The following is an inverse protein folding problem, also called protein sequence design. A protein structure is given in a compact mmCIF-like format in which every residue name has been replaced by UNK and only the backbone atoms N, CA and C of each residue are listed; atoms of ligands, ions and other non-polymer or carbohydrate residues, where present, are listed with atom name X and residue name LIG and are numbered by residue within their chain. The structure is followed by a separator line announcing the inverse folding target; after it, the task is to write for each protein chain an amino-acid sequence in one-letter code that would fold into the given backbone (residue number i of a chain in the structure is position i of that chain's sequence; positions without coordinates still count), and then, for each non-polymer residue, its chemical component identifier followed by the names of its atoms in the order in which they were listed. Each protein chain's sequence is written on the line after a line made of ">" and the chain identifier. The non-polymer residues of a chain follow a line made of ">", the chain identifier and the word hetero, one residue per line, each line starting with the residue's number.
data_IF_286981114967
#
_entry.id   IF_286981114967
#
_cell.length_a   1.000
_cell.length_b   1.000
_cell.length_c   1.000
_cell.angle_alpha   90.00
_cell.angle_beta   90.00
_cell.angle_gamma   90.00
#
_symmetry.space_group_name_H-M   'P 1'
#
loop_
_entity.id
_entity.type
_entity.pdbx_description
1 polymer ?
#
# COMPACT_ATOMS: atom_id res chain seq x y z
N UNK A 1 159.47 4.78 109.32
CA UNK A 1 158.71 4.01 108.00
C UNK A 1 157.43 5.21 107.51
N UNK A 2 157.92 5.76 106.26
CA UNK A 2 156.90 6.52 105.45
C UNK A 2 155.94 5.30 105.12
N UNK A 3 154.84 5.64 104.91
CA UNK A 3 154.25 6.43 103.58
C UNK A 3 153.49 7.43 103.15
N UNK A 4 153.35 8.21 102.41
CA UNK A 4 152.66 9.36 101.69
C UNK A 4 151.48 8.95 100.73
N UNK A 5 150.37 10.32 100.13
CA UNK A 5 149.59 10.45 99.30
C UNK A 5 148.58 10.32 99.45
N UNK A 6 147.24 10.62 98.90
CA UNK A 6 147.36 11.52 97.55
C UNK A 6 146.14 12.75 97.77
N UNK A 7 146.21 13.55 96.74
CA UNK A 7 145.41 15.48 96.40
C UNK A 7 144.47 14.76 95.61
N UNK A 8 144.30 13.73 94.48
CA UNK A 8 143.80 13.96 93.27
C UNK A 8 142.14 13.30 93.34
N UNK A 9 141.52 12.92 94.46
CA UNK A 9 140.41 12.46 94.59
C UNK A 9 139.09 13.56 94.99
N UNK A 10 139.84 15.32 95.31
CA UNK A 10 139.07 16.13 95.50
C UNK A 10 138.78 16.92 94.18
N UNK A 11 139.98 16.35 92.96
CA UNK A 11 139.60 17.05 91.77
C UNK A 11 138.15 16.44 90.98
N UNK A 12 138.67 15.19 91.07
CA UNK A 12 137.56 14.06 90.72
C UNK A 12 136.27 14.81 91.12
N UNK A 13 135.55 14.71 92.25
CA UNK A 13 134.74 15.33 92.95
C UNK A 13 134.46 16.64 92.39
N UNK A 14 134.58 17.63 92.27
CA UNK A 14 134.80 19.38 91.88
C UNK A 14 134.44 18.70 90.04
N UNK A 15 135.08 18.55 89.32
CA UNK A 15 134.78 17.85 88.06
C UNK A 15 133.11 17.17 88.06
N UNK A 16 132.77 16.30 88.54
CA UNK A 16 131.55 15.85 88.71
C UNK A 16 130.38 16.56 89.25
N UNK A 17 130.49 17.71 90.03
CA UNK A 17 129.42 18.67 90.41
C UNK A 17 129.54 19.78 89.20
N UNK A 18 130.24 19.98 88.41
CA UNK A 18 130.33 20.69 87.22
C UNK A 18 129.88 19.90 85.90
N UNK A 19 130.14 19.06 86.01
CA UNK A 19 129.26 17.94 84.90
C UNK A 19 127.75 18.04 84.78
N UNK A 20 127.57 17.77 86.82
CA UNK A 20 125.83 17.81 87.28
C UNK A 20 125.02 19.45 86.61
N UNK A 21 125.73 20.03 87.06
CA UNK A 21 125.02 21.64 87.01
C UNK A 21 124.87 21.81 85.48
N UNK A 22 125.90 21.51 84.60
CA UNK A 22 125.95 21.71 83.30
C UNK A 22 124.66 21.12 82.74
N UNK A 23 124.21 19.42 83.02
CA UNK A 23 123.26 18.47 83.28
C UNK A 23 121.96 19.51 83.28
N UNK A 24 122.03 20.34 84.58
CA UNK A 24 120.79 20.30 85.06
C UNK A 24 120.50 21.67 83.75
N UNK A 25 121.30 22.48 83.63
CA UNK A 25 120.66 23.45 82.73
C UNK A 25 120.17 23.18 81.18
N UNK A 26 120.98 22.51 81.03
CA UNK A 26 121.16 21.37 79.58
C UNK A 26 119.31 21.26 80.07
N UNK A 27 118.61 20.25 80.35
CA UNK A 27 117.53 20.15 81.01
C UNK A 27 116.79 20.80 80.87
N UNK A 28 116.88 21.95 81.79
CA UNK A 28 116.01 23.66 82.11
C UNK A 28 115.83 24.38 80.72
N UNK A 29 116.84 24.31 79.92
CA UNK A 29 116.76 25.03 78.18
C UNK A 29 115.74 24.07 77.79
N UNK A 30 115.94 22.75 77.54
CA UNK A 30 115.09 21.49 76.82
C UNK A 30 113.38 21.89 77.46
N UNK A 31 113.23 22.18 78.78
CA UNK A 31 111.99 21.76 79.39
C UNK A 31 111.69 23.34 78.87
N UNK A 32 111.91 24.58 78.80
CA UNK A 32 111.54 26.00 78.47
C UNK A 32 111.24 25.55 77.03
N UNK A 33 111.81 25.33 76.19
CA UNK A 33 111.91 25.04 74.28
C UNK A 33 110.86 23.81 74.20
N UNK A 34 110.01 22.96 75.38
CA UNK A 34 109.17 22.41 74.78
C UNK A 34 107.13 23.19 75.02
N UNK A 35 107.51 24.71 74.42
CA UNK A 35 106.39 24.97 73.68
C UNK A 35 105.50 24.32 72.94
N UNK A 36 104.57 22.89 73.37
CA UNK A 36 103.62 22.34 72.82
C UNK A 36 102.44 22.82 72.45
N UNK A 37 102.27 24.52 72.73
CA UNK A 37 100.77 25.14 73.13
C UNK A 37 100.50 25.99 71.65
N UNK A 38 101.08 26.01 70.99
CA UNK A 38 100.49 26.63 68.84
C UNK A 38 99.83 25.67 68.45
N UNK A 39 100.36 24.81 67.72
CA UNK A 39 100.91 23.78 66.49
C UNK A 39 99.39 23.20 67.33
N UNK A 40 99.58 22.69 68.16
CA UNK A 40 98.76 21.55 69.05
C UNK A 40 97.00 22.50 69.04
N UNK A 41 96.99 23.09 69.00
CA UNK A 41 95.84 23.78 69.84
C UNK A 41 94.75 24.10 68.41
N UNK A 42 96.04 24.36 67.68
CA UNK A 42 95.17 25.11 66.05
C UNK A 42 94.51 23.48 65.39
N UNK A 43 95.38 22.40 65.77
CA UNK A 43 95.06 21.07 64.78
C UNK A 43 93.40 20.79 65.97
N UNK A 44 93.70 21.18 67.32
CA UNK A 44 92.05 20.82 68.15
C UNK A 44 91.03 21.37 67.51
N UNK A 45 91.16 22.97 67.32
CA UNK A 45 90.28 23.83 66.71
C UNK A 45 89.50 23.57 65.33
N UNK A 46 90.16 23.47 64.69
CA UNK A 46 90.40 22.85 62.92
C UNK A 46 89.63 21.51 63.26
N UNK A 47 89.99 20.60 63.84
CA UNK A 47 89.00 18.86 64.41
C UNK A 47 87.48 19.30 64.90
N UNK A 48 88.16 20.49 66.02
CA UNK A 48 86.74 20.75 66.58
C UNK A 48 85.62 21.07 65.18
N UNK A 49 85.87 22.56 64.78
CA UNK A 49 85.44 23.16 63.38
C UNK A 49 84.83 22.20 62.58
N UNK A 50 85.79 20.93 62.02
CA UNK A 50 85.31 19.99 60.90
C UNK A 50 84.22 19.21 61.85
N UNK A 51 84.37 18.64 63.05
CA UNK A 51 83.08 17.86 64.00
C UNK A 51 82.00 18.71 63.73
N UNK A 52 81.77 19.85 63.92
CA UNK A 52 80.85 21.34 64.04
C UNK A 52 80.24 21.32 62.28
N UNK A 53 80.74 20.97 61.75
CA UNK A 53 80.73 21.20 59.86
C UNK A 53 79.69 19.88 59.78
N UNK A 54 80.35 18.94 60.47
CA UNK A 54 79.86 17.34 59.93
C UNK A 54 78.18 16.95 60.82
N UNK A 55 78.62 17.76 61.88
CA UNK A 55 77.06 17.41 62.78
C UNK A 55 76.29 18.22 61.90
N UNK A 56 76.77 19.83 61.29
CA UNK A 56 75.59 20.75 61.01
C UNK A 56 74.85 19.92 59.53
N UNK A 57 76.22 19.03 58.95
CA UNK A 57 75.78 18.52 57.75
C UNK A 57 74.93 17.20 57.81
N UNK A 58 75.17 16.83 59.12
CA UNK A 58 74.11 15.46 59.44
C UNK A 58 72.72 16.13 59.98
N UNK A 59 72.70 16.89 60.39
CA UNK A 59 71.50 17.65 61.10
C UNK A 59 70.44 18.10 59.44
N UNK A 60 71.38 18.34 58.67
CA UNK A 60 70.52 19.02 57.28
C UNK A 60 69.79 18.08 56.40
N UNK A 61 71.54 16.68 56.63
CA UNK A 61 70.65 15.77 56.01
C UNK A 61 69.74 14.81 56.93
N UNK A 62 69.25 14.90 58.13
CA UNK A 62 68.06 14.18 58.61
C UNK A 62 67.04 15.23 58.88
N UNK A 63 67.05 16.48 58.74
CA UNK A 63 65.74 17.02 58.14
C UNK A 63 65.52 16.77 56.22
N UNK A 64 66.23 16.79 55.63
CA UNK A 64 65.91 16.07 54.17
C UNK A 64 65.51 14.98 54.30
N UNK A 65 66.25 14.06 54.91
CA UNK A 65 65.04 12.69 55.20
C UNK A 65 64.00 12.65 56.01
N UNK A 66 63.22 13.47 56.41
CA UNK A 66 62.63 13.44 56.76
C UNK A 66 61.24 13.98 56.14
N UNK A 67 61.71 14.88 55.57
CA UNK A 67 61.05 15.66 53.94
C UNK A 67 60.60 14.54 52.82
N UNK A 68 61.58 13.85 52.75
CA UNK A 68 61.46 13.03 51.55
C UNK A 68 60.85 11.84 52.08
N UNK A 69 60.80 11.75 53.48
CA UNK A 69 60.16 10.49 53.92
C UNK A 69 57.95 10.76 53.77
N UNK A 70 58.03 12.38 54.06
CA UNK A 70 56.53 13.10 54.18
C UNK A 70 56.25 12.81 52.91
N UNK A 71 56.94 13.46 52.15
CA UNK A 71 56.84 13.26 50.21
C UNK A 71 56.22 11.76 49.93
N UNK A 72 57.51 10.69 50.43
CA UNK A 72 57.24 9.55 49.90
C UNK A 72 55.62 8.72 50.40
N UNK A 73 55.43 9.35 51.61
CA UNK A 73 53.89 8.80 52.64
C UNK A 73 52.60 9.65 51.75
N UNK A 74 52.86 10.80 51.33
CA UNK A 74 52.00 11.74 50.15
C UNK A 74 52.04 11.04 49.23
N UNK A 75 52.90 10.59 48.16
CA UNK A 75 52.88 9.73 47.44
C UNK A 75 52.03 8.37 47.09
N UNK A 76 52.60 7.82 48.43
CA UNK A 76 51.98 6.84 48.64
C UNK A 76 50.11 6.74 48.69
N UNK A 77 49.46 7.58 49.39
CA UNK A 77 48.08 8.35 49.61
C UNK A 77 47.65 8.20 48.08
N UNK A 78 48.26 9.01 47.57
CA UNK A 78 47.66 9.86 45.89
C UNK A 78 48.05 8.13 44.92
N UNK A 79 49.16 7.22 45.07
CA UNK A 79 48.86 6.10 44.60
C UNK A 79 48.10 5.24 45.00
N UNK A 80 47.31 5.15 46.14
CA UNK A 80 46.48 4.01 46.89
C UNK A 80 44.87 4.65 46.38
N UNK A 81 44.45 5.76 46.44
CA UNK A 81 43.62 6.93 45.85
C UNK A 81 43.37 6.44 44.07
N UNK A 82 44.63 6.44 43.56
CA UNK A 82 44.79 6.55 41.94
C UNK A 82 44.05 5.50 41.68
N UNK A 83 45.00 4.56 42.41
CA UNK A 83 44.50 2.54 42.46
C UNK A 83 43.02 2.35 42.45
N UNK A 84 42.15 3.23 43.62
CA UNK A 84 41.06 2.71 43.82
C UNK A 84 40.31 3.22 42.61
N UNK A 85 40.62 4.62 42.37
CA UNK A 85 39.32 5.29 41.06
C UNK A 85 39.88 4.51 39.54
N UNK A 86 40.88 3.56 39.39
CA UNK A 86 41.30 3.04 38.14
C UNK A 86 40.53 1.81 38.56
N UNK A 87 40.39 1.17 39.69
CA UNK A 87 39.47 -0.08 39.89
C UNK A 87 38.04 0.02 39.84
N UNK A 88 37.69 1.27 40.00
CA UNK A 88 36.18 1.81 39.94
C UNK A 88 35.92 2.23 38.33
N UNK A 89 36.64 2.59 37.51
CA UNK A 89 36.56 2.80 36.18
C UNK A 89 37.36 1.64 35.10
N UNK A 90 37.94 0.66 35.78
CA UNK A 90 37.47 -0.76 35.17
C UNK A 90 36.53 -1.36 35.37
N UNK A 91 35.85 -1.25 36.63
CA UNK A 91 34.05 -1.94 36.59
C UNK A 91 32.87 -1.00 36.05
N UNK A 92 33.11 0.08 35.84
CA UNK A 92 32.35 0.80 34.72
C UNK A 92 32.72 0.52 33.38
N UNK A 93 33.59 0.71 33.25
CA UNK A 93 33.93 0.16 31.69
C UNK A 93 33.28 -1.19 31.47
N UNK A 94 33.61 -2.26 32.35
CA UNK A 94 33.44 -3.48 31.56
C UNK A 94 31.78 -3.58 31.45
N UNK A 95 30.83 -2.86 32.62
CA UNK A 95 29.62 -2.43 32.74
C UNK A 95 28.68 -2.46 31.52
N UNK A 96 29.37 -1.18 31.10
CA UNK A 96 29.28 -0.23 30.02
C UNK A 96 29.45 -1.34 28.97
N UNK A 97 30.49 -2.07 28.52
CA UNK A 97 30.91 -3.01 27.83
C UNK A 97 29.97 -4.17 27.32
N UNK A 98 29.98 -5.19 28.50
CA UNK A 98 28.98 -5.76 28.58
C UNK A 98 26.84 -5.44 28.73
N UNK A 99 26.81 -4.45 28.67
CA UNK A 99 25.32 -3.51 28.04
C UNK A 99 25.45 -3.37 26.89
N UNK A 100 26.57 -2.80 26.31
CA UNK A 100 26.56 -2.64 24.93
C UNK A 100 26.66 -3.89 24.29
N UNK A 101 26.97 -4.51 24.57
CA UNK A 101 27.39 -6.36 24.16
C UNK A 101 25.78 -6.25 23.81
N UNK A 102 25.16 -6.48 25.13
CA UNK A 102 23.77 -6.81 24.65
C UNK A 102 22.94 -6.13 23.58
N UNK A 103 22.64 -5.01 24.21
CA UNK A 103 21.93 -3.66 23.20
C UNK A 103 22.27 -4.27 21.76
N UNK A 104 23.43 -4.75 21.23
CA UNK A 104 23.76 -4.98 19.86
C UNK A 104 23.45 -5.96 19.67
N UNK A 105 23.13 -7.12 20.16
CA UNK A 105 22.30 -8.74 20.04
C UNK A 105 21.19 -8.25 20.02
N UNK A 106 20.26 -7.37 21.04
CA UNK A 106 19.21 -7.11 20.41
C UNK A 106 18.78 -6.28 19.57
N UNK A 107 19.33 -5.30 19.18
CA UNK A 107 19.21 -4.48 17.89
C UNK A 107 19.21 -4.97 16.49
N UNK A 108 20.12 -6.13 16.62
CA UNK A 108 20.60 -7.09 15.15
C UNK A 108 19.43 -7.98 15.50
N UNK A 109 19.12 -8.78 16.65
CA UNK A 109 17.65 -9.11 16.65
C UNK A 109 16.44 -8.97 15.84
N UNK A 110 16.26 -7.71 16.47
CA UNK A 110 15.02 -6.30 16.15
C UNK A 110 15.09 -6.18 14.84
N UNK A 111 16.09 -5.57 13.94
CA UNK A 111 16.50 -5.39 12.97
C UNK A 111 15.75 -6.61 11.66
N UNK A 112 16.82 -7.96 12.10
CA UNK A 112 16.11 -9.26 11.64
C UNK A 112 14.89 -9.63 11.21
N UNK A 113 14.38 -9.35 12.42
CA UNK A 113 12.94 -9.93 12.68
C UNK A 113 12.01 -8.35 11.38
N UNK A 114 12.47 -7.58 11.49
CA UNK A 114 11.73 -6.60 10.91
C UNK A 114 11.92 -6.56 9.37
N UNK A 115 13.35 -6.83 8.84
CA UNK A 115 13.74 -6.95 7.92
C UNK A 115 13.01 -8.78 7.46
N UNK A 116 12.39 -9.17 8.01
CA UNK A 116 11.54 -10.49 7.42
C UNK A 116 10.27 -9.92 7.53
N UNK A 117 9.57 -9.23 8.15
CA UNK A 117 8.02 -8.58 8.31
C UNK A 117 8.31 -7.52 6.84
N UNK A 118 9.22 -6.67 6.64
CA UNK A 118 9.20 -5.87 5.22
C UNK A 118 9.36 -6.98 4.08
N UNK A 119 10.18 -7.81 4.06
CA UNK A 119 10.41 -9.22 2.99
C UNK A 119 8.35 -9.48 2.94
N UNK A 120 7.62 -9.95 3.98
CA UNK A 120 6.50 -9.74 3.74
C UNK A 120 5.88 -9.54 3.07
N UNK A 121 6.01 -7.94 3.38
CA UNK A 121 4.62 -6.84 2.83
C UNK A 121 5.27 -6.87 1.16
N UNK A 122 6.93 -6.68 1.26
CA UNK A 122 7.21 -7.09 -0.13
C UNK A 122 6.62 -7.84 -1.17
N UNK A 123 6.19 -9.32 -0.80
CA UNK A 123 5.70 -10.30 -1.46
C UNK A 123 4.04 -9.81 -1.76
N UNK A 124 3.31 -9.84 -0.74
CA UNK A 124 2.07 -8.88 -0.60
C UNK A 124 1.64 -8.52 -1.56
N UNK A 125 2.25 -7.10 -1.38
CA UNK A 125 2.54 -5.88 -2.36
C UNK A 125 2.74 -6.38 -4.10
N UNK A 126 3.60 -7.29 -3.99
CA UNK A 126 3.95 -7.81 -5.45
C UNK A 126 2.43 -8.75 -5.98
N UNK A 127 1.59 -9.47 -5.12
CA UNK A 127 0.62 -10.21 -5.16
C UNK A 127 -0.43 -9.16 -5.58
N UNK A 128 -0.25 -8.25 -4.58
CA UNK A 128 -1.73 -6.99 -5.00
C UNK A 128 -1.52 -6.80 -6.20
N UNK A 129 -0.17 -6.21 -6.92
CA UNK A 129 0.12 -6.08 -8.35
C UNK A 129 -0.41 -6.13 -9.16
N UNK A 130 -0.41 -7.75 -9.37
CA UNK A 130 -0.69 -8.81 -9.79
C UNK A 130 -2.32 -9.15 -10.11
N UNK A 131 -2.51 -8.95 -8.74
CA UNK A 131 -4.37 -8.85 -8.54
C UNK A 131 -4.84 -7.39 -9.55
N UNK A 132 -4.11 -6.46 -9.33
CA UNK A 132 -4.76 -5.24 -9.60
C UNK A 132 -4.26 -5.21 -11.28
N UNK A 133 -3.16 -5.68 -11.94
CA UNK A 133 -3.22 -5.77 -13.34
C UNK A 133 -4.25 -6.18 -13.87
N UNK A 134 -4.43 -8.14 -13.31
CA UNK A 134 -5.52 -8.81 -13.83
C UNK A 134 -7.24 -8.53 -13.90
N UNK A 135 -7.34 -7.63 -12.62
CA UNK A 135 -9.04 -6.96 -12.75
C UNK A 135 -8.58 -5.63 -14.04
N UNK A 136 -7.50 -5.27 -14.21
CA UNK A 136 -7.51 -4.12 -15.33
C UNK A 136 -7.42 -4.88 -16.37
N UNK A 137 -7.07 -5.86 -16.67
CA UNK A 137 -7.02 -6.76 -17.81
C UNK A 137 -8.98 -7.36 -17.80
N UNK A 138 -9.12 -7.66 -17.32
CA UNK A 138 -10.62 -7.94 -16.92
C UNK A 138 -11.63 -6.28 -17.36
N UNK A 139 -11.66 -5.44 -17.02
CA UNK A 139 -12.32 -3.95 -16.64
C UNK A 139 -12.16 -3.65 -18.39
N UNK A 140 -11.10 -3.80 -19.07
CA UNK A 140 -10.36 -3.50 -20.78
C UNK A 140 -11.42 -4.99 -21.45
N UNK A 141 -11.31 -5.72 -21.29
CA UNK A 141 -12.49 -6.70 -21.83
C UNK A 141 -14.12 -6.53 -21.59
N UNK A 142 -13.89 -6.05 -20.41
CA UNK A 142 -15.39 -5.88 -20.29
C UNK A 142 -15.94 -4.59 -21.20
N UNK A 143 -15.13 -3.79 -21.47
CA UNK A 143 -15.31 -2.44 -22.03
C UNK A 143 -15.36 -2.78 -23.49
N UNK A 144 -14.59 -3.11 -23.92
CA UNK A 144 -14.68 -3.56 -25.06
C UNK A 144 -16.04 -4.87 -25.64
N UNK A 145 -16.48 -6.27 -25.25
CA UNK A 145 -17.43 -6.59 -25.02
C UNK A 145 -18.81 -5.38 -25.08
N UNK A 146 -18.84 -4.44 -23.97
CA UNK A 146 -19.81 -2.99 -24.04
C UNK A 146 -19.88 -2.91 -25.34
N UNK A 147 -18.41 -2.28 -26.05
CA UNK A 147 -18.65 -1.33 -26.94
C UNK A 147 -19.28 -2.14 -27.70
N UNK A 148 -18.88 -3.46 -28.30
CA UNK A 148 -19.31 -4.13 -29.47
C UNK A 148 -21.39 -4.29 -29.03
N UNK A 149 -21.75 -4.45 -28.15
CA UNK A 149 -22.71 -4.57 -27.73
C UNK A 149 -23.65 -3.59 -28.08
N UNK A 150 -23.17 -2.51 -27.45
CA UNK A 150 -23.38 -1.05 -27.63
C UNK A 150 -23.25 -0.84 -29.37
N UNK A 151 -22.18 -1.07 -29.81
CA UNK A 151 -22.75 -0.85 -31.52
C UNK A 151 -23.44 -1.82 -32.14
N UNK A 152 -23.52 -3.43 -31.84
CA UNK A 152 -24.79 -4.28 -32.38
C UNK A 152 -26.07 -3.60 -32.04
N UNK A 153 -26.29 -3.37 -30.63
CA UNK A 153 -27.93 -3.11 -30.61
C UNK A 153 -28.73 -1.53 -31.13
N UNK A 154 -27.04 -0.52 -31.84
CA UNK A 154 -27.53 1.05 -32.12
C UNK A 154 -27.49 0.17 -33.35
N UNK A 155 -27.19 -0.50 -34.09
CA UNK A 155 -27.07 -0.67 -35.72
C UNK A 155 -28.53 -1.70 -35.54
N UNK A 156 -29.06 -2.67 -34.79
CA UNK A 156 -30.38 -3.34 -34.29
C UNK A 156 -31.74 -1.94 -34.92
N UNK A 157 -31.49 -1.09 -33.62
CA UNK A 157 -32.36 -0.12 -33.47
C UNK A 157 -32.50 0.83 -34.76
N UNK A 158 -31.15 0.98 -35.62
CA UNK A 158 -31.51 1.62 -36.83
C UNK A 158 -32.20 1.30 -38.06
N UNK A 159 -31.88 -0.60 -37.92
CA UNK A 159 -32.45 -1.60 -38.47
C UNK A 159 -34.11 -1.02 -38.92
N UNK A 160 -34.23 -1.62 -37.25
CA UNK A 160 -36.01 -1.28 -36.76
C UNK A 160 -36.46 -0.32 -37.32
N UNK A 161 -35.84 0.81 -36.72
CA UNK A 161 -36.30 2.04 -37.11
C UNK A 161 -36.55 2.54 -38.35
N UNK A 162 -36.12 1.78 -39.33
CA UNK A 162 -36.05 2.19 -41.05
C UNK A 162 -37.37 1.54 -41.12
N UNK A 163 -37.33 0.22 -40.77
CA UNK A 163 -38.57 -1.05 -40.71
C UNK A 163 -39.55 -0.26 -40.52
N UNK A 164 -39.80 0.38 -39.27
CA UNK A 164 -41.26 1.31 -38.84
C UNK A 164 -41.50 2.60 -39.53
N UNK A 165 -40.67 2.93 -39.97
CA UNK A 165 -40.74 4.33 -40.92
C UNK A 165 -41.87 3.88 -42.54
N UNK A 166 -40.82 2.44 -43.26
CA UNK A 166 -41.32 1.74 -44.59
C UNK A 166 -42.40 1.14 -43.49
N UNK A 167 -43.24 0.69 -42.91
CA UNK A 167 -44.64 0.05 -42.50
C UNK A 167 -45.20 1.24 -42.46
N UNK A 168 -45.09 2.33 -41.72
CA UNK A 168 -45.75 3.89 -41.35
C UNK A 168 -46.17 4.34 -42.68
N UNK A 169 -45.43 4.23 -43.79
CA UNK A 169 -45.50 4.78 -45.26
C UNK A 169 -46.71 3.93 -45.54
N UNK A 170 -46.48 2.53 -45.93
CA UNK A 170 -47.53 1.78 -46.19
C UNK A 170 -48.86 1.96 -45.84
N UNK A 171 -48.92 1.88 -44.32
CA UNK A 171 -50.00 2.47 -43.31
C UNK A 171 -50.74 2.96 -44.01
N UNK A 172 -50.52 4.51 -44.00
CA UNK A 172 -50.63 5.95 -44.76
C UNK A 172 -51.57 5.64 -46.24
N UNK A 173 -50.59 4.29 -46.87
CA UNK A 173 -51.23 4.83 -48.56
C UNK A 173 -52.14 3.53 -48.20
N UNK A 174 -52.49 2.24 -47.41
CA UNK A 174 -53.44 1.45 -47.47
C UNK A 174 -54.70 2.41 -47.09
N UNK A 175 -54.32 3.67 -45.72
CA UNK A 175 -55.35 4.38 -45.17
C UNK A 175 -56.36 5.17 -46.42
N UNK A 176 -55.39 5.72 -46.95
CA UNK A 176 -55.61 6.65 -48.32
C UNK A 176 -56.64 5.85 -49.26
N UNK A 177 -55.99 5.07 -49.78
CA UNK A 177 -56.26 3.92 -50.34
C UNK A 177 -58.27 3.46 -50.25
N UNK A 178 -58.40 2.65 -49.03
CA UNK A 178 -59.34 2.58 -48.23
C UNK A 178 -60.04 3.52 -48.20
N UNK A 179 -60.17 5.06 -47.71
CA UNK A 179 -60.67 6.40 -47.94
C UNK A 179 -60.88 6.30 -49.43
N UNK A 180 -60.36 6.33 -50.36
CA UNK A 180 -60.80 6.84 -51.61
C UNK A 180 -62.09 5.52 -52.17
N UNK A 181 -61.35 3.92 -51.92
CA UNK A 181 -62.68 3.36 -52.05
C UNK A 181 -64.08 3.48 -51.07
N UNK A 182 -63.81 4.30 -50.05
CA UNK A 182 -65.10 4.20 -49.51
C UNK A 182 -66.07 5.89 -50.06
N UNK A 183 -65.26 6.62 -50.47
CA UNK A 183 -65.98 7.67 -51.24
C UNK A 183 -66.43 6.95 -52.07
N UNK A 184 -65.58 5.84 -53.17
CA UNK A 184 -66.72 5.48 -54.47
C UNK A 184 -67.76 4.91 -54.02
N UNK A 185 -67.91 4.44 -52.75
CA UNK A 185 -68.91 3.11 -52.64
C UNK A 185 -70.16 3.87 -52.21
N UNK A 186 -69.40 5.39 -51.42
CA UNK A 186 -70.77 6.45 -50.95
C UNK A 186 -71.56 6.75 -52.29
N UNK A 187 -70.81 7.26 -53.18
CA UNK A 187 -71.32 7.56 -54.81
C UNK A 187 -71.83 6.66 -54.90
N UNK A 188 -71.54 5.44 -55.34
CA UNK A 188 -72.20 3.93 -55.85
C UNK A 188 -73.59 3.66 -55.78
N UNK A 189 -73.53 3.86 -54.15
CA UNK A 189 -74.57 3.39 -53.25
C UNK A 189 -75.87 4.80 -53.66
N UNK A 190 -75.49 6.06 -53.59
CA UNK A 190 -76.48 7.40 -54.06
C UNK A 190 -76.62 7.05 -55.30
N UNK A 191 -75.76 6.59 -56.49
CA UNK A 191 -75.91 6.23 -57.77
C UNK A 191 -76.86 5.37 -57.84
N UNK A 192 -77.12 4.16 -57.23
CA UNK A 192 -78.00 3.22 -57.27
C UNK A 192 -79.38 3.26 -56.86
N UNK A 193 -79.62 4.01 -55.70
CA UNK A 193 -80.75 4.72 -55.48
C UNK A 193 -81.42 5.50 -56.37
N UNK A 194 -80.87 6.55 -56.65
CA UNK A 194 -81.37 7.43 -57.93
C UNK A 194 -81.95 6.81 -58.92
N UNK A 195 -80.93 5.57 -59.29
CA UNK A 195 -81.81 4.60 -60.06
C UNK A 195 -82.38 3.60 -59.98
N UNK A 196 -82.39 3.29 -58.56
CA UNK A 196 -83.60 2.76 -58.19
C UNK A 196 -84.97 3.61 -58.02
N UNK A 197 -84.78 4.56 -57.57
CA UNK A 197 -86.18 5.85 -57.98
C UNK A 197 -86.78 6.14 -59.30
N UNK A 198 -85.66 6.11 -60.12
CA UNK A 198 -86.56 6.25 -61.98
C UNK A 198 -86.71 5.18 -61.72
N UNK A 199 -86.57 3.37 -61.85
CA UNK A 199 -87.24 2.39 -62.26
C UNK A 199 -88.37 2.39 -61.22
N UNK A 200 -88.48 2.43 -60.03
CA UNK A 200 -89.87 2.91 -59.49
C UNK A 200 -91.03 3.52 -60.27
N UNK A 201 -90.50 4.95 -60.73
CA UNK A 201 -91.16 5.90 -61.04
C UNK A 201 -91.68 5.28 -62.72
N UNK A 202 -90.74 4.60 -63.51
CA UNK A 202 -91.15 3.54 -64.50
C UNK A 202 -91.98 2.80 -64.59
N UNK A 203 -91.98 1.88 -63.47
CA UNK A 203 -92.64 1.08 -63.20
C UNK A 203 -94.50 1.47 -62.57
N UNK A 204 -93.84 2.46 -61.79
CA UNK A 204 -95.72 2.85 -61.79
C UNK A 204 -96.45 3.88 -62.52
N UNK A 205 -95.18 4.18 -63.65
CA UNK A 205 -96.09 5.07 -65.13
C UNK A 205 -97.03 3.70 -65.88
N UNK A 206 -95.65 2.91 -65.77
CA UNK A 206 -96.61 1.44 -66.66
C UNK A 206 -97.64 0.77 -65.84
N UNK A 207 -97.79 0.99 -64.94
CA UNK A 207 -98.79 0.21 -63.86
C UNK A 207 -99.65 0.96 -64.03
N UNK A 208 -99.64 2.74 -64.35
CA UNK A 208 -101.04 3.32 -64.17
C UNK A 208 -101.23 3.17 -65.96
N UNK A 209 -100.57 3.16 -66.97
CA UNK A 209 -100.35 2.60 -68.30
C UNK A 209 -101.86 1.49 -68.82
N UNK A 210 -100.84 0.59 -67.56
CA UNK A 210 -101.71 -1.09 -67.80
C UNK A 210 -102.80 -1.05 -67.29
N UNK A 211 -103.22 0.41 -66.65
CA UNK A 211 -105.12 0.09 -66.00
C UNK A 211 -105.59 1.55 -66.55
N UNK A 212 -104.85 2.49 -67.15
CA UNK A 212 -106.07 2.78 -68.21
C UNK A 212 -106.35 1.98 -69.24
N UNK A 213 -105.17 1.34 -69.84
CA UNK A 213 -105.75 0.31 -71.07
C UNK A 213 -106.88 -0.83 -70.52
N UNK A 214 -106.95 -1.15 -69.18
CA UNK A 214 -107.23 -2.25 -69.07
C UNK A 214 -109.18 -1.22 -68.72
N UNK A 215 -108.81 -0.32 -68.31
CA UNK A 215 -110.25 0.42 -68.56
C UNK A 215 -111.07 0.84 -69.79
N UNK A 216 -110.13 1.29 -70.48
CA UNK A 216 -110.27 1.53 -71.93
C UNK A 216 -110.87 -0.09 -72.49
N UNK A 217 -110.14 -1.05 -72.26
CA UNK A 217 -110.72 -2.26 -72.77
C UNK A 217 -112.25 -2.39 -71.96
N UNK A 218 -112.23 -2.37 -70.94
CA UNK A 218 -113.44 -2.67 -70.16
C UNK A 218 -114.33 -1.25 -70.67
N UNK A 219 -114.27 -0.48 -70.73
CA UNK A 219 -114.96 0.24 -72.06
C UNK A 219 -115.56 -0.13 -73.22
N UNK A 220 -114.94 -1.07 -73.68
CA UNK A 220 -114.90 -1.81 -75.69
C UNK A 220 -115.84 -2.53 -74.64
N UNK A 221 -115.34 -3.72 -73.96
CA UNK A 221 -116.36 -4.72 -73.65
C UNK A 221 -117.44 -4.58 -73.39
N UNK A 222 -117.85 -3.24 -72.87
CA UNK A 222 -119.55 -3.18 -72.19
C UNK A 222 -119.61 -2.21 -73.98
N UNK A 223 -119.17 -2.01 -75.04
CA UNK A 223 -120.10 -1.60 -76.34
C UNK A 223 -120.14 -3.01 -76.78
N UNK A 224 -119.27 -3.66 -76.84
CA UNK A 224 -118.90 -4.80 -77.63
C UNK A 224 -119.76 -6.11 -76.58
N UNK A 225 -120.95 -6.54 -76.97
CA UNK A 225 -121.64 -7.90 -75.80
C UNK A 225 -121.07 -8.58 -75.67
N UNK A 226 -121.48 -9.39 -74.19
CA UNK A 226 -121.00 -10.99 -73.51
C UNK A 226 -119.91 -11.67 -74.57
N UNK A 227 -118.57 -11.65 -74.34
CA UNK A 227 -117.65 -12.31 -74.65
C UNK A 227 -117.93 -13.91 -75.01
N UNK A 228 -117.88 -14.24 -76.12
CA UNK A 228 -118.34 -15.80 -76.36
C UNK A 228 -117.38 -16.67 -75.62
N UNK A 229 -117.98 -18.33 -75.73
CA UNK A 229 -118.04 -18.79 -74.96
C UNK A 229 -116.10 -19.18 -74.90
N UNK A 230 -115.81 -19.92 -73.31
CA UNK A 230 -114.54 -20.11 -73.10
C UNK A 230 -114.17 -20.91 -74.00
N UNK A 231 -112.98 -21.08 -75.06
CA UNK A 231 -112.52 -22.23 -75.54
C UNK A 231 -111.81 -23.34 -74.71
N UNK A 232 -111.95 -24.47 -75.24
CA UNK A 232 -111.77 -25.63 -74.65
C UNK A 232 -110.16 -25.19 -73.93
N UNK A 233 -109.80 -25.52 -72.70
CA UNK A 233 -108.43 -25.59 -71.99
C UNK A 233 -107.63 -26.05 -72.82
N UNK A 234 -105.95 -25.99 -73.37
CA UNK A 234 -105.27 -26.29 -73.65
C UNK A 234 -104.72 -27.10 -72.44
N UNK A 235 -104.06 -28.28 -73.07
CA UNK A 235 -103.48 -29.08 -72.46
C UNK A 235 -102.16 -29.02 -71.88
N UNK A 236 -102.44 -29.56 -70.71
CA UNK A 236 -100.92 -29.07 -69.64
C UNK A 236 -99.75 -29.14 -70.18
N UNK A 237 -98.56 -28.60 -70.29
CA UNK A 237 -97.26 -28.26 -71.16
C UNK A 237 -96.67 -29.30 -70.37
N UNK A 238 -95.96 -30.35 -70.45
CA UNK A 238 -95.01 -31.29 -70.15
C UNK A 238 -94.06 -30.77 -68.98
N UNK A 239 -94.28 -30.77 -67.82
CA UNK A 239 -93.59 -30.36 -66.71
C UNK A 239 -92.37 -30.90 -66.57
N UNK A 240 -91.53 -29.66 -66.89
CA UNK A 240 -89.88 -29.39 -67.07
C UNK A 240 -89.08 -30.22 -66.15
N UNK A 241 -88.19 -30.93 -66.49
CA UNK A 241 -87.59 -31.60 -65.54
C UNK A 241 -86.77 -31.27 -64.60
N UNK A 242 -86.84 -31.65 -63.47
CA UNK A 242 -86.27 -30.86 -62.51
C UNK A 242 -84.35 -30.67 -62.07
N UNK A 243 -84.11 -29.88 -61.99
CA UNK A 243 -82.34 -29.71 -62.24
C UNK A 243 -82.28 -30.43 -60.69
N UNK A 244 -80.76 -30.96 -61.33
CA UNK A 244 -80.08 -31.57 -60.18
C UNK A 244 -79.76 -30.87 -58.79
N UNK A 245 -79.85 -31.28 -57.93
CA UNK A 245 -79.24 -30.49 -56.88
C UNK A 245 -77.98 -30.75 -56.21
N UNK A 246 -77.02 -29.15 -56.59
CA UNK A 246 -75.82 -29.32 -56.63
C UNK A 246 -75.32 -29.81 -54.85
N UNK A 247 -74.11 -30.53 -55.28
CA UNK A 247 -72.91 -31.31 -54.44
C UNK A 247 -73.24 -30.45 -53.03
N UNK A 248 -72.99 -30.91 -51.94
CA UNK A 248 -72.82 -30.16 -50.64
C UNK A 248 -71.40 -29.88 -50.82
N UNK A 249 -71.13 -28.97 -50.20
CA UNK A 249 -69.59 -28.07 -50.01
C UNK A 249 -68.79 -28.85 -49.38
N UNK A 250 -67.83 -28.96 -49.55
CA UNK A 250 -66.63 -29.64 -48.49
C UNK A 250 -66.50 -29.54 -46.81
N UNK A 251 -66.66 -29.98 -45.97
CA UNK A 251 -66.51 -30.08 -44.73
C UNK A 251 -65.20 -28.95 -43.96
N UNK A 252 -65.30 -28.28 -43.96
CA UNK A 252 -64.28 -27.44 -43.30
C UNK A 252 -63.33 -28.04 -41.85
N UNK A 253 -61.96 -27.83 -42.61
CA UNK A 253 -60.91 -28.08 -41.57
C UNK A 253 -61.08 -27.89 -40.38
N UNK A 254 -60.71 -28.48 -39.27
CA UNK A 254 -60.79 -28.41 -37.88
C UNK A 254 -59.29 -27.90 -37.93
N UNK A 255 -59.44 -27.05 -36.82
CA UNK A 255 -58.07 -26.01 -36.50
C UNK A 255 -57.14 -27.11 -35.86
N UNK A 256 -55.79 -26.82 -36.07
CA UNK A 256 -55.04 -27.90 -35.33
C UNK A 256 -54.72 -26.96 -33.77
N UNK A 257 -54.93 -27.93 -33.14
CA UNK A 257 -55.02 -27.02 -31.35
C UNK A 257 -53.17 -27.00 -31.46
N UNK A 258 -53.12 -25.53 -30.37
CA UNK A 258 -51.71 -25.01 -30.39
C UNK A 258 -51.00 -25.83 -28.78
N UNK A 259 -49.93 -26.81 -29.38
CA UNK A 259 -49.21 -27.37 -28.10
C UNK A 259 -47.78 -26.60 -27.66
N UNK A 260 -48.75 -25.84 -26.33
CA UNK A 260 -47.49 -25.26 -25.78
C UNK A 260 -46.26 -25.92 -25.24
N UNK A 261 -44.97 -25.73 -25.17
CA UNK A 261 -44.01 -25.44 -24.31
C UNK A 261 -43.99 -26.64 -23.68
N UNK A 262 -42.61 -27.36 -23.93
CA UNK A 262 -41.72 -28.15 -22.80
C UNK A 262 -40.43 -27.64 -22.83
N UNK A 263 -40.05 -27.12 -21.75
CA UNK A 263 -38.59 -26.34 -21.31
C UNK A 263 -37.73 -27.51 -20.83
N UNK A 264 -36.73 -27.48 -20.72
CA UNK A 264 -35.43 -28.27 -20.10
C UNK A 264 -34.59 -28.90 -21.12
N UNK A 265 -33.49 -28.34 -21.51
CA UNK A 265 -32.37 -29.10 -20.41
C UNK A 265 -30.95 -28.12 -20.81
N UNK A 266 -30.51 -27.52 -19.97
CA UNK A 266 -28.82 -27.27 -19.70
C UNK A 266 -27.94 -28.02 -20.70
N UNK A 267 -27.31 -27.58 -20.91
CA UNK A 267 -25.91 -28.22 -21.24
C UNK A 267 -24.79 -27.29 -21.22
N UNK A 268 -23.80 -27.29 -19.90
CA UNK A 268 -22.74 -26.69 -19.57
C UNK A 268 -21.51 -27.42 -20.49
N UNK A 269 -20.49 -26.72 -20.51
CA UNK A 269 -19.09 -27.02 -20.95
C UNK A 269 -19.02 -27.74 -22.49
N UNK A 270 -17.83 -27.20 -23.25
CA UNK A 270 -16.27 -26.31 -22.85
C UNK A 270 -16.22 -24.83 -22.98
#
# INVERSE_FOLDING_TARGET
>A
SRPQSAPEDLKVLTSNVNRLNESYRDLQFKLLQLTFKGDFMDHIWKLQDLFQNHTDSLFQLTESLQKLEKNLNEVQDVTSKTDTIVSSLGVRLNQISELHSLDIYRLSAEVNSSRYGWSGHDTALKDLTTKVEGLNEQITILMDTLNTLNWTFSYDIGIHQSRIQELQGLITNVSEDTRQTRLLHIVMEQQLKHEMALINNVTEDLRLKDWEHSIALKNITVLRGFPGERGPSGLPGQKGDKGDTGLPGPMGLRGLKGRGEDGATGRRRR
#
